data_IF_016178537445
#
_entry.id   IF_016178537445
#
_cell.length_a   1.000
_cell.length_b   1.000
_cell.length_c   1.000
_cell.angle_alpha   90.00
_cell.angle_beta   90.00
_cell.angle_gamma   90.00
#
_symmetry.space_group_name_H-M   'P 1'
#
loop_
_entity.id
_entity.type
_entity.pdbx_description
1 polymer ?
#
# COMPACT_ATOMS: atom_id res chain seq x y z
N UNK A 1 -6.56 16.38 3.44
CA UNK A 1 -7.86 15.52 3.51
C UNK A 1 -6.75 14.66 3.45
N UNK A 2 -6.02 13.70 4.52
CA UNK A 2 -4.79 12.47 4.15
C UNK A 2 -6.00 11.34 4.10
N UNK A 3 -5.75 10.13 2.87
CA UNK A 3 -6.51 9.20 3.00
C UNK A 3 -5.13 7.91 4.21
N UNK A 4 -5.61 7.03 4.29
CA UNK A 4 -4.83 6.01 4.96
C UNK A 4 -5.65 5.17 4.38
N UNK A 5 -4.45 3.89 3.42
CA UNK A 5 -4.88 2.74 2.50
C UNK A 5 -3.99 2.19 2.85
N UNK A 6 -4.73 0.65 3.57
CA UNK A 6 -3.89 -0.03 4.07
C UNK A 6 -4.22 -1.78 3.02
N UNK A 7 -2.93 -2.20 2.45
CA UNK A 7 -3.17 -3.41 1.63
C UNK A 7 -2.70 -4.41 1.96
N UNK A 8 -3.13 -5.27 1.59
CA UNK A 8 -2.19 -7.37 2.02
C UNK A 8 -1.14 -7.18 0.64
N UNK A 9 -0.30 -7.22 1.07
CA UNK A 9 0.64 -7.81 -0.44
C UNK A 9 1.91 -8.83 0.09
N UNK A 10 1.69 -9.94 -0.67
CA UNK A 10 2.57 -11.17 -0.72
C UNK A 10 4.05 -10.96 -0.83
N UNK A 11 4.75 -10.61 0.51
CA UNK A 11 5.97 -10.55 0.26
C UNK A 11 6.28 -11.63 1.22
N UNK A 12 7.22 -12.68 0.13
CA UNK A 12 8.32 -13.64 1.07
C UNK A 12 9.11 -13.51 1.08
N UNK A 13 10.36 -12.52 0.94
CA UNK A 13 11.68 -11.37 0.27
C UNK A 13 11.76 -10.37 0.75
N UNK A 14 13.05 -10.09 1.28
CA UNK A 14 13.67 -8.65 1.48
C UNK A 14 13.00 -7.87 0.27
N UNK A 15 13.61 -8.36 -1.10
CA UNK A 15 13.67 -7.88 -2.38
C UNK A 15 12.17 -7.43 -2.68
N UNK A 16 11.03 -8.27 -2.50
CA UNK A 16 10.04 -8.12 -2.60
C UNK A 16 9.43 -7.14 -1.63
N UNK A 17 10.17 -6.59 -0.39
CA UNK A 17 9.53 -5.59 0.03
C UNK A 17 10.45 -4.48 -0.56
N UNK A 18 11.49 -4.16 -1.13
CA UNK A 18 12.28 -3.66 -1.68
C UNK A 18 11.33 -2.86 -2.64
N UNK A 19 11.11 -3.73 -3.85
CA UNK A 19 10.55 -3.51 -4.69
C UNK A 19 8.96 -2.31 -4.61
N UNK A 20 8.36 -3.00 -3.74
CA UNK A 20 6.90 -2.47 -2.97
C UNK A 20 7.47 -0.72 -2.60
N UNK A 21 8.37 -0.92 -1.86
CA UNK A 21 9.24 0.66 -0.84
C UNK A 21 9.47 1.90 -2.16
N UNK A 22 10.04 0.64 -3.22
CA UNK A 22 10.34 1.55 -4.33
C UNK A 22 9.20 2.70 -5.10
N UNK A 23 8.50 1.77 -5.71
CA UNK A 23 6.98 2.22 -6.48
C UNK A 23 6.34 3.07 -5.23
N UNK A 24 6.14 2.71 -3.61
CA UNK A 24 5.33 3.84 -3.10
C UNK A 24 6.25 5.11 -2.84
N UNK A 25 7.53 4.66 -2.75
CA UNK A 25 8.10 5.79 -2.36
C UNK A 25 8.72 6.92 -4.01
N UNK A 26 7.38 6.45 -4.66
CA UNK A 26 7.47 7.43 -6.43
C UNK A 26 6.57 7.83 -6.47
N UNK A 27 5.30 7.09 -5.84
CA UNK A 27 3.71 7.59 -5.84
C UNK A 27 3.51 9.02 -5.31
N UNK A 28 3.28 9.88 -6.49
CA UNK A 28 2.74 11.11 -6.10
C UNK A 28 2.03 11.25 -5.16
N UNK A 29 1.32 12.13 -3.99
CA UNK A 29 0.84 12.61 -2.81
C UNK A 29 0.99 11.21 -1.71
N UNK A 30 2.20 10.75 -1.84
CA UNK A 30 1.92 9.66 -0.50
C UNK A 30 2.96 10.49 0.26
N UNK A 31 2.86 10.94 2.14
CA UNK A 31 3.69 11.45 2.72
C UNK A 31 3.83 10.42 3.57
N UNK A 32 3.25 9.54 3.36
CA UNK A 32 4.23 8.01 4.79
C UNK A 32 3.67 7.28 4.24
N UNK A 33 4.11 6.09 5.11
CA UNK A 33 4.07 4.82 3.89
C UNK A 33 4.85 3.43 5.06
N UNK A 34 4.46 2.69 5.48
CA UNK A 34 5.04 1.49 6.70
C UNK A 34 4.73 0.06 5.80
N UNK A 35 5.60 -0.88 6.34
CA UNK A 35 5.65 -1.75 5.19
C UNK A 35 6.11 -2.96 6.67
N UNK A 36 4.88 -3.93 7.10
CA UNK A 36 4.82 -4.67 7.96
C UNK A 36 5.33 -6.30 7.28
N UNK A 37 6.64 -6.66 6.97
CA UNK A 37 6.87 -7.97 6.75
C UNK A 37 5.92 -9.27 6.95
N UNK A 38 5.84 -9.23 8.46
CA UNK A 38 5.73 -10.46 9.13
C UNK A 38 4.34 -10.28 8.75
N UNK A 39 3.19 -9.29 9.18
CA UNK A 39 2.13 -9.16 8.70
C UNK A 39 1.54 -9.35 6.99
N UNK A 40 2.67 -9.19 6.39
CA UNK A 40 2.54 -8.80 4.89
C UNK A 40 1.56 -7.32 4.54
N UNK A 41 1.66 -6.65 5.45
CA UNK A 41 0.81 -5.64 5.44
C UNK A 41 1.51 -4.08 4.96
N UNK A 42 1.12 -3.41 4.31
CA UNK A 42 1.52 -2.10 4.07
C UNK A 42 0.24 -0.88 3.94
N UNK A 43 0.91 -0.10 5.10
CA UNK A 43 -0.11 0.89 5.39
C UNK A 43 0.66 1.98 4.46
N UNK A 44 -0.27 2.97 3.80
CA UNK A 44 0.08 4.25 3.12
C UNK A 44 -0.52 5.33 3.97
N UNK A 45 0.18 6.27 3.69
CA UNK A 45 -1.10 7.80 4.41
C UNK A 45 -0.33 8.62 3.62
N UNK A 46 -1.51 9.43 3.08
CA UNK A 46 -1.34 10.96 2.44
C UNK A 46 -2.28 11.28 1.48
N UNK A 47 -2.32 12.00 0.54
CA UNK A 47 -3.50 12.20 -0.74
C UNK A 47 -3.60 11.49 -1.73
N UNK A 48 -3.74 10.33 -1.65
CA UNK A 48 -3.72 8.87 -2.76
C UNK A 48 -4.80 8.63 -2.54
N UNK A 49 -5.14 7.93 -4.38
CA UNK A 49 -6.50 6.93 -3.94
C UNK A 49 -6.22 5.45 -3.73
N UNK A 50 -7.36 4.84 -3.09
CA UNK A 50 -7.00 3.09 -3.27
C UNK A 50 -6.59 2.42 -3.68
N UNK A 51 -7.58 2.82 -5.37
CA UNK A 51 -7.64 2.24 -6.42
C UNK A 51 -5.78 2.45 -7.19
N UNK A 52 -5.13 3.74 -7.09
CA UNK A 52 -4.40 4.25 -7.66
C UNK A 52 -2.74 3.42 -6.83
N UNK A 53 -3.24 3.13 -5.51
CA UNK A 53 -2.34 2.51 -4.84
C UNK A 53 -2.09 0.92 -5.19
N UNK A 54 -3.07 0.27 -5.17
CA UNK A 54 -3.66 -0.83 -5.79
C UNK A 54 -2.49 -1.26 -7.19
N UNK A 55 -3.30 -0.50 -7.80
CA UNK A 55 -2.64 -0.72 -9.29
C UNK A 55 -1.05 -0.27 -9.25
N UNK A 56 -0.71 0.41 -8.30
CA UNK A 56 0.61 0.76 -8.70
C UNK A 56 1.53 -0.36 -7.86
N UNK A 57 1.33 -0.96 -6.57
CA UNK A 57 1.60 -2.06 -5.82
C UNK A 57 1.68 -3.41 -7.31
N UNK A 58 0.16 -3.60 -7.73
CA UNK A 58 -0.29 -4.67 -8.15
C UNK A 58 0.91 -4.75 -9.94
N UNK A 59 1.37 -3.89 -10.52
CA UNK A 59 2.49 -3.27 -11.28
C UNK A 59 3.90 -4.27 -10.87
N UNK A 60 4.09 -4.69 -9.95
CA UNK A 60 5.36 -5.12 -9.45
C UNK A 60 5.14 -6.69 -9.25
N UNK A 61 4.25 -6.98 -9.76
CA UNK A 61 3.88 -8.43 -10.15
C UNK A 61 3.51 -9.12 -8.59
N UNK A 62 3.23 -8.60 -7.37
CA UNK A 62 2.70 -9.57 -6.35
C UNK A 62 1.51 -9.37 -6.07
N UNK A 63 0.58 -10.34 -5.39
CA UNK A 63 -0.97 -10.35 -5.38
C UNK A 63 -0.95 -9.58 -4.02
N UNK A 64 -1.68 -8.30 -4.10
CA UNK A 64 -2.12 -7.40 -3.96
C UNK A 64 -3.62 -7.40 -3.32
N UNK A 65 -4.45 -7.24 -2.25
CA UNK A 65 -5.54 -7.25 -1.93
C UNK A 65 -5.51 -5.98 -0.70
N UNK A 66 -6.98 -5.44 -0.56
CA UNK A 66 -7.27 -4.34 0.36
C UNK A 66 -7.18 -4.96 1.99
N UNK A 67 -6.62 -4.16 3.02
CA UNK A 67 -6.36 -4.80 3.88
C UNK A 67 -8.05 -4.28 4.59
N UNK A 68 -8.77 -5.83 5.58
CA UNK A 68 -9.86 -5.21 5.69
C UNK A 68 -10.12 -4.59 6.58
N UNK A 69 -9.22 -4.09 8.19
CA UNK A 69 -9.08 -3.59 8.92
C UNK A 69 -9.37 -2.10 8.85
N UNK A 70 -9.15 -1.60 8.37
CA UNK A 70 -9.12 0.13 7.99
C UNK A 70 -9.20 0.70 6.88
N UNK A 71 -10.02 1.31 6.53
CA UNK A 71 -9.92 2.09 5.23
C UNK A 71 -11.96 2.68 4.13
N UNK A 72 -12.26 1.99 4.97
CA UNK A 72 -13.82 3.07 3.81
C UNK A 72 -14.54 3.80 5.52
N UNK A 73 -13.41 5.08 5.63
CA UNK A 73 -14.15 6.00 6.73
C UNK A 73 -13.99 6.94 5.68
N UNK A 74 -14.96 6.98 4.59
CA UNK A 74 -15.55 8.40 4.16
C UNK A 74 -17.19 7.97 3.50
N UNK A 75 -18.01 8.21 4.57
CA UNK A 75 -19.50 8.54 3.81
C UNK A 75 -20.13 7.79 3.69
N UNK A 76 -21.06 7.31 4.13
CA UNK A 76 -22.84 7.31 3.93
C UNK A 76 -23.40 8.33 5.32
#
# INVERSE_FOLDING_TARGET
>A
MSQTVVLKVGMSCGGCVGAVKRVLGKMEGVETFDIDLEQQKVTVKGNVQPDAVLQTVSKTGKKTEFWPAEGVSATA
#
